data_IF_444456865191
#
_entry.id   IF_444456865191
#
_cell.length_a   1.000
_cell.length_b   1.000
_cell.length_c   1.000
_cell.angle_alpha   90.00
_cell.angle_beta   90.00
_cell.angle_gamma   90.00
#
_symmetry.space_group_name_H-M   'P 1'
#
loop_
_entity.id
_entity.type
_entity.pdbx_description
1 polymer ?
#
# COMPACT_ATOMS: atom_id res chain seq x y z
N UNK A 1 -3.16 11.94 -15.39
CA UNK A 1 -2.81 10.21 -14.44
C UNK A 1 -3.61 9.86 -14.33
N UNK A 2 -3.59 8.57 -14.50
CA UNK A 2 -4.73 7.75 -13.76
C UNK A 2 -4.50 7.19 -12.53
N UNK A 3 -5.49 7.05 -11.68
CA UNK A 3 -5.43 6.47 -10.17
C UNK A 3 -5.55 5.17 -10.19
N UNK A 4 -4.46 4.46 -9.20
CA UNK A 4 -5.07 2.91 -8.98
C UNK A 4 -5.05 3.21 -7.22
N UNK A 5 -6.05 1.90 -6.72
CA UNK A 5 -6.38 1.64 -5.41
C UNK A 5 -5.94 0.53 -5.16
N UNK A 6 -5.86 -0.07 -3.65
CA UNK A 6 -5.98 -1.36 -2.94
C UNK A 6 -6.72 -1.03 -1.90
N UNK A 7 -7.42 -1.74 -1.72
CA UNK A 7 -8.09 -1.72 -0.34
C UNK A 7 -7.38 -3.07 0.07
N UNK A 8 -7.11 -2.29 1.60
CA UNK A 8 -6.77 -3.43 2.79
C UNK A 8 -7.63 -3.92 3.48
N UNK A 9 -7.84 -5.18 3.97
CA UNK A 9 -8.57 -5.80 4.36
C UNK A 9 -8.96 -4.91 5.65
N UNK A 10 -8.85 -4.47 6.42
CA UNK A 10 -9.35 -3.45 7.54
C UNK A 10 -9.80 -1.96 6.93
N UNK A 11 -10.34 -2.37 5.58
CA UNK A 11 -11.17 -1.39 4.98
C UNK A 11 -10.89 0.00 4.28
N UNK A 12 -9.58 0.18 4.95
CA UNK A 12 -8.44 1.71 4.38
C UNK A 12 -8.15 1.31 2.97
N UNK A 13 -8.95 2.45 2.31
CA UNK A 13 -8.08 2.32 1.01
C UNK A 13 -7.11 3.47 0.44
N UNK A 14 -5.96 2.88 -0.19
CA UNK A 14 -4.79 3.26 -0.37
C UNK A 14 -4.75 3.09 -1.89
N UNK A 15 -4.46 4.79 -2.50
CA UNK A 15 -4.64 5.17 -4.05
C UNK A 15 -2.91 5.97 -4.36
N UNK A 16 -2.74 5.43 -5.07
CA UNK A 16 -1.25 6.04 -6.15
C UNK A 16 -2.09 6.65 -7.39
N UNK A 17 -0.83 7.36 -7.56
CA UNK A 17 -1.31 8.23 -9.22
C UNK A 17 -0.45 7.99 -9.91
N UNK A 18 -0.30 7.35 -11.14
CA UNK A 18 0.52 7.36 -12.40
C UNK A 18 0.39 7.05 -13.61
N UNK A 19 1.49 7.54 -14.45
CA UNK A 19 1.23 7.32 -16.30
C UNK A 19 0.33 5.83 -16.42
N UNK A 20 0.66 5.09 -15.53
CA UNK A 20 0.60 3.38 -15.77
C UNK A 20 0.64 2.65 -14.48
N UNK A 21 0.27 1.34 -14.14
CA UNK A 21 0.42 0.39 -13.00
C UNK A 21 1.85 0.36 -12.32
N UNK A 22 2.77 0.63 -13.13
CA UNK A 22 4.03 0.73 -12.79
C UNK A 22 4.39 1.37 -11.78
N UNK A 23 4.05 3.18 -12.60
CA UNK A 23 4.61 4.10 -11.82
C UNK A 23 3.78 4.27 -10.78
N UNK A 24 2.00 3.67 -10.88
CA UNK A 24 1.85 4.12 -9.67
C UNK A 24 2.05 2.61 -8.29
N UNK A 25 2.42 1.82 -8.51
CA UNK A 25 3.11 1.12 -7.60
C UNK A 25 4.48 1.77 -7.01
N UNK A 26 5.33 2.15 -8.00
CA UNK A 26 6.41 2.79 -7.10
C UNK A 26 5.86 3.95 -6.17
N UNK A 27 4.91 4.83 -6.82
CA UNK A 27 4.59 5.68 -6.28
C UNK A 27 4.33 5.65 -4.71
N UNK A 28 3.24 4.32 -4.54
CA UNK A 28 2.68 3.63 -3.60
C UNK A 28 4.06 3.33 -2.80
N UNK A 29 4.62 2.19 -3.01
CA UNK A 29 5.84 2.05 -2.83
C UNK A 29 6.53 2.76 -1.85
N UNK A 30 6.85 3.88 -2.63
CA UNK A 30 7.39 4.96 -1.75
C UNK A 30 7.23 5.27 -0.52
N UNK A 31 5.96 5.59 -0.45
CA UNK A 31 4.63 5.82 0.49
C UNK A 31 4.75 5.71 1.73
N UNK A 32 5.04 3.84 1.36
CA UNK A 32 4.96 2.71 1.90
C UNK A 32 6.12 2.42 2.64
N UNK A 33 6.72 3.13 3.60
CA UNK A 33 8.17 2.39 3.98
C UNK A 33 8.05 1.74 5.50
N UNK A 34 8.78 1.47 6.02
CA UNK A 34 9.04 0.66 6.79
C UNK A 34 8.24 1.52 8.26
N UNK A 35 8.29 2.78 8.03
CA UNK A 35 7.87 3.66 9.68
C UNK A 35 6.49 3.18 9.38
N UNK A 36 5.61 4.18 8.14
CA UNK A 36 4.20 3.69 7.60
C UNK A 36 3.52 2.75 7.64
N UNK A 37 3.98 1.55 7.38
CA UNK A 37 3.49 0.38 7.83
C UNK A 37 3.59 0.26 8.92
N UNK A 38 4.57 0.22 9.75
CA UNK A 38 4.61 -0.07 11.24
C UNK A 38 3.09 1.02 11.67
N UNK A 39 3.10 2.26 11.42
CA UNK A 39 2.60 3.04 12.07
C UNK A 39 1.03 2.87 12.17
N UNK A 40 0.86 2.16 10.53
CA UNK A 40 -0.54 2.05 10.10
C UNK A 40 -1.23 0.81 10.73
N UNK A 41 -0.31 -0.44 11.33
CA UNK A 41 -0.13 -1.35 11.80
C UNK A 41 -0.38 -1.18 13.47
N UNK A 42 0.28 -0.50 13.96
CA UNK A 42 0.05 -0.48 15.42
C UNK A 42 -1.29 0.72 15.11
N UNK A 43 -1.66 1.57 14.48
CA UNK A 43 -3.12 2.08 15.10
C UNK A 43 -4.40 1.64 14.42
N UNK A 44 -4.08 0.92 13.40
CA UNK A 44 -5.47 -0.05 12.75
C UNK A 44 -4.99 -1.55 12.92
N UNK A 45 -4.26 -2.19 13.30
CA UNK A 45 -4.02 -3.95 13.91
C UNK A 45 -3.47 -3.71 15.44
N UNK A 46 -3.94 -3.37 16.26
CA UNK A 46 -3.01 -3.47 17.35
C UNK A 46 -3.01 -5.03 17.81
N UNK A 47 -1.90 -5.32 18.16
CA UNK A 47 -1.16 -6.58 18.74
C UNK A 47 -1.35 -7.45 17.56
N UNK A 48 -1.37 -6.88 15.74
CA UNK A 48 -0.81 -7.61 15.23
C UNK A 48 0.60 -7.48 14.40
N UNK A 49 1.53 -8.36 14.78
CA UNK A 49 2.72 -7.94 13.92
C UNK A 49 2.70 -7.59 12.56
N UNK A 50 3.68 -6.11 12.42
CA UNK A 50 3.53 -5.41 10.89
C UNK A 50 4.38 -6.53 10.07
N UNK A 51 4.01 -6.65 8.55
CA UNK A 51 4.47 -7.02 7.77
C UNK A 51 5.65 -6.56 7.41
N UNK A 52 7.09 -6.77 6.63
CA UNK A 52 8.33 -6.41 6.28
C UNK A 52 7.63 -5.32 4.87
N UNK A 53 8.19 -4.55 4.67
CA UNK A 53 8.51 -3.41 3.80
C UNK A 53 8.29 -4.38 2.43
N UNK A 54 9.22 -5.63 2.25
CA UNK A 54 9.08 -6.16 0.85
C UNK A 54 7.71 -7.00 0.56
N UNK A 55 7.49 -7.53 1.70
CA UNK A 55 5.43 -8.29 1.87
C UNK A 55 5.24 -7.22 1.47
N UNK A 56 4.75 -5.96 2.08
CA UNK A 56 3.81 -4.89 2.02
C UNK A 56 3.99 -4.41 0.43
N UNK A 57 5.52 -4.16 -0.41
CA UNK A 57 5.56 -3.64 -2.00
C UNK A 57 5.23 -5.04 -2.73
N UNK A 58 5.57 -6.22 -2.28
CA UNK A 58 4.59 -7.67 -2.76
C UNK A 58 2.89 -7.50 -3.05
N UNK A 59 2.65 -7.18 -1.83
CA UNK A 59 1.16 -6.90 -1.73
C UNK A 59 0.37 -5.52 -2.27
N UNK A 60 1.42 -4.50 -2.59
CA UNK A 60 1.06 -3.55 -3.81
C UNK A 60 0.77 -3.61 -5.09
N UNK A 61 2.21 -4.67 -5.76
CA UNK A 61 2.57 -4.84 -6.96
C UNK A 61 1.15 -5.83 -7.23
N UNK A 62 0.52 -6.70 -6.17
CA UNK A 62 -0.44 -7.79 -6.58
C UNK A 62 -1.70 -6.79 -6.73
N UNK A 63 -1.98 -6.29 -5.92
CA UNK A 63 -3.51 -5.99 -5.60
C UNK A 63 -3.98 -4.37 -6.31
N UNK A 64 -3.16 -3.79 -6.58
CA UNK A 64 -3.19 -2.32 -7.05
C UNK A 64 -4.03 -2.33 -8.44
N UNK A 65 -5.06 -1.90 -8.32
CA UNK A 65 -5.79 -1.95 -9.49
C UNK A 65 -6.09 -0.16 -9.93
N UNK A 66 -6.93 -0.21 -10.99
CA UNK A 66 -7.19 1.56 -11.63
C UNK A 66 -8.41 1.11 -11.25
N UNK A 67 -8.77 2.54 -10.55
CA UNK A 67 -9.97 3.24 -10.26
C UNK A 67 -11.23 3.71 -11.59
#
# INVERSE_FOLDING_TARGET
MATFSMTCSCGQVFSGEGADRDAAVKDLQSIMDDIAITAHFQEMHPGEAAPTIAQMHARIAQNLAAV
#
